data_IF_446128911077
#
_entry.id   IF_446128911077
#
_cell.length_a   1.000
_cell.length_b   1.000
_cell.length_c   1.000
_cell.angle_alpha   90.00
_cell.angle_beta   90.00
_cell.angle_gamma   90.00
#
_symmetry.space_group_name_H-M   'P 1'
#
loop_
_entity.id
_entity.type
_entity.pdbx_description
1 polymer ?
#
# COMPACT_ATOMS: atom_id res chain seq x y z
N UNK A 1 6.30 -16.10 7.50
CA UNK A 1 7.19 -16.30 6.22
C UNK A 1 6.31 -15.04 5.34
N UNK A 2 5.30 -14.90 5.50
CA UNK A 2 4.83 -14.25 4.90
C UNK A 2 4.62 -12.86 4.54
N UNK A 3 4.40 -12.43 6.06
CA UNK A 3 4.50 -10.95 6.26
C UNK A 3 5.57 -10.06 5.60
N UNK A 4 6.77 -10.47 5.64
CA UNK A 4 7.73 -9.75 5.03
C UNK A 4 7.59 -9.87 3.27
N UNK A 5 6.75 -10.53 2.57
CA UNK A 5 6.16 -10.71 0.96
C UNK A 5 5.06 -9.96 1.09
N UNK A 6 4.30 -9.76 1.65
CA UNK A 6 3.41 -8.79 1.81
C UNK A 6 3.56 -7.37 1.88
N UNK A 7 4.86 -6.93 3.08
CA UNK A 7 4.62 -5.93 2.95
C UNK A 7 5.96 -5.18 1.66
N UNK A 8 6.59 -5.95 0.77
CA UNK A 8 7.36 -5.85 -0.37
C UNK A 8 6.49 -5.92 -0.90
N UNK A 9 5.14 -6.64 -1.82
CA UNK A 9 4.54 -6.10 -2.39
C UNK A 9 3.64 -4.96 -2.24
N UNK A 10 2.97 -4.95 -0.96
CA UNK A 10 2.16 -3.28 -0.60
C UNK A 10 3.27 -2.51 -0.87
N UNK A 11 5.04 -1.99 -0.75
CA UNK A 11 5.62 -1.49 -1.21
C UNK A 11 5.41 -0.95 -2.50
N UNK A 12 5.76 -2.17 -3.29
CA UNK A 12 5.57 -2.12 -5.20
C UNK A 12 4.75 -1.72 -5.76
N UNK A 13 2.85 -2.16 -5.42
CA UNK A 13 2.15 -1.75 -5.61
C UNK A 13 1.62 -0.08 -5.33
N UNK A 14 2.72 0.16 -4.37
CA UNK A 14 2.48 1.85 -3.87
C UNK A 14 3.46 3.02 -4.48
N UNK A 15 4.55 2.13 -5.42
CA UNK A 15 5.59 2.63 -6.63
C UNK A 15 4.89 2.46 -7.27
N UNK A 16 4.54 1.40 -7.84
CA UNK A 16 3.79 1.10 -9.31
C UNK A 16 2.79 1.97 -9.73
N UNK A 17 2.10 2.07 -8.63
CA UNK A 17 0.55 3.21 -8.72
C UNK A 17 1.07 4.47 -9.12
N UNK A 18 1.61 4.58 -8.29
CA UNK A 18 2.51 6.29 -8.40
C UNK A 18 3.25 6.58 -9.86
N UNK A 19 3.53 5.59 -10.60
CA UNK A 19 4.46 5.44 -12.15
C UNK A 19 5.86 5.47 -11.20
N UNK A 20 6.56 5.16 -9.71
CA UNK A 20 7.79 5.51 -9.64
C UNK A 20 8.31 4.07 -10.11
N UNK A 21 9.62 4.21 -10.36
CA UNK A 21 10.97 3.25 -9.55
C UNK A 21 10.60 2.11 -9.13
N UNK A 22 10.42 0.73 -9.14
CA UNK A 22 9.75 -0.38 -8.52
C UNK A 22 11.26 -0.85 -7.87
N UNK A 23 12.53 -0.67 -8.69
CA UNK A 23 13.47 -1.70 -8.37
C UNK A 23 14.40 -1.87 -6.90
N UNK A 24 13.96 -0.51 -6.37
CA UNK A 24 14.18 -0.69 -4.57
C UNK A 24 12.69 -0.50 -4.07
N UNK A 25 12.08 -1.51 -3.92
CA UNK A 25 10.49 -1.11 -3.00
C UNK A 25 11.16 -1.18 -2.05
N UNK A 26 12.05 -2.22 -1.29
CA UNK A 26 11.75 -2.35 -0.34
C UNK A 26 12.98 -1.24 0.42
N UNK A 27 13.78 -0.22 -0.21
CA UNK A 27 14.20 0.77 0.55
C UNK A 27 13.06 1.62 0.82
N UNK A 28 11.35 1.36 0.49
CA UNK A 28 10.82 2.46 0.71
C UNK A 28 10.59 2.41 2.03
N UNK A 29 11.02 3.47 3.01
CA UNK A 29 10.56 3.48 3.83
C UNK A 29 9.19 3.57 4.82
N UNK A 30 8.81 2.50 5.66
CA UNK A 30 7.38 2.92 6.29
C UNK A 30 6.65 3.75 6.77
N UNK A 31 7.66 4.55 7.53
CA UNK A 31 7.38 5.98 7.90
C UNK A 31 7.11 7.16 6.67
N UNK A 32 7.09 6.50 5.27
CA UNK A 32 7.22 7.64 4.24
C UNK A 32 5.63 7.76 4.23
N UNK A 33 4.91 9.00 4.31
CA UNK A 33 3.92 9.20 3.77
C UNK A 33 3.18 8.93 2.03
N UNK A 34 2.09 8.90 2.23
CA UNK A 34 1.89 8.32 0.40
C UNK A 34 1.46 9.75 0.16
N UNK A 35 1.47 10.89 0.45
CA UNK A 35 1.09 11.95 -0.42
C UNK A 35 2.94 12.74 -0.62
N UNK A 36 3.70 12.08 0.10
CA UNK A 36 4.97 12.32 -0.31
C UNK A 36 5.46 11.64 -1.31
N UNK A 37 5.18 10.38 -2.15
CA UNK A 37 5.07 9.74 -3.25
C UNK A 37 4.29 10.00 -4.23
N UNK A 38 3.19 10.97 -3.99
CA UNK A 38 2.63 11.01 -5.36
C UNK A 38 1.22 10.99 -4.75
N UNK A 39 0.69 10.51 -3.87
CA UNK A 39 -0.94 10.42 -3.93
C UNK A 39 -1.74 11.71 -3.39
N UNK A 40 -1.13 12.65 -3.30
CA UNK A 40 -1.30 14.24 -2.71
C UNK A 40 -2.55 14.64 -3.56
N UNK A 41 -3.03 14.67 -4.74
CA UNK A 41 -3.28 15.40 -5.54
C UNK A 41 -4.68 14.82 -6.54
N UNK A 42 -4.42 12.75 -6.42
CA UNK A 42 -4.91 11.93 -6.69
C UNK A 42 -6.04 11.18 -5.99
N UNK A 43 -7.14 11.03 -5.94
CA UNK A 43 -7.91 10.31 -5.23
C UNK A 43 -8.38 8.78 -5.76
N UNK A 44 -7.71 8.98 -7.00
CA UNK A 44 -8.02 7.25 -7.95
C UNK A 44 -6.53 6.52 -7.78
N UNK A 45 -5.45 7.61 -7.61
CA UNK A 45 -4.19 6.58 -7.15
C UNK A 45 -4.51 5.95 -5.18
N UNK A 46 -5.48 6.75 -4.61
CA UNK A 46 -5.59 6.04 -3.57
C UNK A 46 -7.00 5.02 -3.60
N UNK A 47 -7.50 5.31 -4.23
CA UNK A 47 -8.38 4.03 -4.46
C UNK A 47 -7.98 2.67 -5.41
N UNK A 48 -6.93 2.93 -6.30
CA UNK A 48 -6.43 1.84 -7.07
C UNK A 48 -5.64 1.10 -6.03
N UNK A 49 -4.74 1.81 -4.93
CA UNK A 49 -4.29 1.26 -3.97
C UNK A 49 -5.01 0.47 -2.91
N UNK A 50 -6.04 0.91 -2.60
CA UNK A 50 -6.85 0.50 -1.71
C UNK A 50 -7.78 -0.75 -2.45
N UNK A 51 -7.91 -0.84 -3.51
CA UNK A 51 -8.64 -2.55 -4.53
C UNK A 51 -7.11 -2.89 -4.24
N UNK A 52 -6.04 -2.87 -4.87
CA UNK A 52 -4.55 -3.53 -4.60
C UNK A 52 -4.64 -4.04 -3.07
N UNK A 53 -4.62 -3.54 -2.21
CA UNK A 53 -4.38 -3.95 -0.77
C UNK A 53 -5.79 -4.92 -0.57
N UNK A 54 -6.91 -4.63 -1.16
CA UNK A 54 -7.69 -5.44 -0.74
C UNK A 54 -8.11 -7.03 -1.62
N UNK A 55 -7.13 -6.99 -2.68
CA UNK A 55 -6.72 -8.37 -3.07
C UNK A 55 -5.68 -8.91 -2.90
N UNK A 56 -4.56 -8.16 -2.02
CA UNK A 56 -3.55 -8.97 -1.72
C UNK A 56 -4.11 -9.45 -0.26
N UNK A 57 -4.99 -8.51 0.61
CA UNK A 57 -5.37 -9.10 1.71
C UNK A 57 -6.72 -10.75 1.30
N UNK A 58 -7.20 -10.72 0.43
CA UNK A 58 -7.91 -12.07 0.22
C UNK A 58 -7.15 -13.10 -0.35
N UNK A 59 -5.84 -12.78 -1.63
CA UNK A 59 -5.13 -13.58 -2.19
C UNK A 59 -4.40 -14.25 -0.70
N UNK A 60 -4.05 -13.62 0.37
CA UNK A 60 -2.81 -14.12 1.46
C UNK A 60 -3.93 -14.44 2.42
N UNK A 61 -4.99 -14.45 2.39
CA UNK A 61 -6.12 -14.91 3.68
C UNK A 61 -5.89 -14.26 4.67
N UNK A 62 -5.15 -12.72 4.58
CA UNK A 62 -4.90 -12.34 5.94
C UNK A 62 -6.26 -12.22 6.94
N UNK A 63 -7.68 -12.74 6.69
CA UNK A 63 -8.19 -12.32 7.27
C UNK A 63 -8.85 -10.97 7.69
N UNK A 64 -8.13 -9.86 6.96
CA UNK A 64 -8.44 -8.53 6.94
C UNK A 64 -9.35 -8.23 6.07
N UNK A 65 -10.10 -7.26 5.98
CA UNK A 65 -10.80 -6.58 5.11
C UNK A 65 -10.54 -4.90 4.80
N UNK A 66 -9.97 -4.54 4.25
CA UNK A 66 -9.84 -2.89 3.87
C UNK A 66 -10.97 -2.64 3.38
N UNK A 67 -11.27 -1.71 3.92
CA UNK A 67 -12.85 -0.84 3.60
C UNK A 67 -12.20 0.31 2.62
N UNK A 68 -14.16 0.85 2.14
CA UNK A 68 -14.09 2.07 0.85
C UNK A 68 -13.38 2.86 1.84
N UNK A 69 -12.43 3.94 1.39
CA UNK A 69 -12.28 5.00 2.07
C UNK A 69 -10.97 4.77 3.04
N UNK A 70 -10.56 3.50 3.11
CA UNK A 70 -9.47 2.75 4.35
C UNK A 70 -7.96 3.14 3.87
N UNK A 71 -7.70 3.60 3.08
CA UNK A 71 -6.45 4.74 2.14
C UNK A 71 -6.69 5.76 1.73
N UNK A 72 -5.90 6.58 2.12
CA UNK A 72 -5.50 8.16 2.44
C UNK A 72 -4.58 8.91 2.19
N UNK A 73 -4.17 9.75 1.13
CA UNK A 73 -2.85 10.42 1.18
C UNK A 73 -2.23 10.58 2.32
N UNK A 74 -3.09 10.87 3.55
CA UNK A 74 -2.44 11.39 4.38
C UNK A 74 -1.71 10.04 5.52
N UNK A 75 -2.40 8.64 5.04
CA UNK A 75 -1.32 7.46 5.02
C UNK A 75 0.19 7.15 5.14
N UNK A 76 0.65 6.98 6.10
CA UNK A 76 2.36 6.46 5.92
C UNK A 76 2.34 4.86 5.41
N UNK A 77 3.03 4.36 4.36
CA UNK A 77 3.31 2.73 4.07
C UNK A 77 2.96 1.95 5.19
N UNK A 78 3.43 2.07 6.28
CA UNK A 78 3.17 1.47 7.29
C UNK A 78 1.89 1.17 7.73
N UNK A 79 1.09 2.16 7.84
CA UNK A 79 -0.48 1.77 7.68
C UNK A 79 -1.10 1.30 6.82
N UNK A 80 -0.97 1.81 5.47
CA UNK A 80 -1.34 0.66 4.53
C UNK A 80 -1.03 -1.12 4.59
N UNK A 81 0.57 -1.21 5.38
CA UNK A 81 0.72 -2.72 5.37
C UNK A 81 -0.31 -3.37 6.42
N UNK A 82 -0.16 -2.51 7.76
CA UNK A 82 -1.14 -2.82 8.71
C UNK A 82 -2.60 -2.86 8.28
N UNK A 83 -3.02 -2.26 7.79
CA UNK A 83 -4.45 -2.72 7.15
C UNK A 83 -4.61 -4.14 6.46
N UNK A 84 -3.34 -4.66 6.11
CA UNK A 84 -3.64 -6.08 5.37
C UNK A 84 -3.26 -6.96 6.39
N UNK A 85 -2.10 -6.63 7.44
CA UNK A 85 -1.26 -7.53 7.92
C UNK A 85 -1.70 -7.77 9.68
N UNK A 86 -1.93 -6.79 10.34
CA UNK A 86 -2.04 -6.57 11.55
C UNK A 86 -2.68 -7.43 12.74
#
# INVERSE_FOLDING_TARGET
>A
MDIIFISNQIKYDILSICGLPVDHCYNLLTNTPLKSIGYDKDEELCRKLEEKLRVIANEYQTGKRVADGAVSQNLTVRQCIQLVIA
#
